data_IF_460016758625
#
_entry.id   IF_460016758625
#
_cell.length_a   1.000
_cell.length_b   1.000
_cell.length_c   1.000
_cell.angle_alpha   90.00
_cell.angle_beta   90.00
_cell.angle_gamma   90.00
#
_symmetry.space_group_name_H-M   'P 1'
#
loop_
_entity.id
_entity.type
_entity.pdbx_description
1 polymer ?
#
# COMPACT_ATOMS: atom_id res chain seq x y z
N UNK A 1 15.30 -4.06 1.57
CA UNK A 1 14.35 -3.57 1.06
C UNK A 1 14.14 -4.24 -0.47
N UNK A 2 13.56 -4.15 -1.63
CA UNK A 2 13.56 -5.11 -2.79
C UNK A 2 13.52 -3.13 -3.47
N UNK A 3 14.72 -3.68 -4.72
CA UNK A 3 14.45 -2.37 -5.85
C UNK A 3 13.31 -2.10 -6.15
N UNK A 4 12.13 -2.99 -6.68
CA UNK A 4 10.88 -2.41 -6.93
C UNK A 4 10.27 -1.75 -6.34
N UNK A 5 9.97 -1.56 -4.88
CA UNK A 5 9.64 -1.13 -4.04
C UNK A 5 9.79 0.33 -3.93
N UNK A 6 10.94 0.69 -3.60
CA UNK A 6 11.31 1.96 -3.92
C UNK A 6 10.91 2.48 -5.14
N UNK A 7 11.50 1.95 -6.50
CA UNK A 7 11.12 2.89 -7.56
C UNK A 7 9.09 2.71 -7.62
N UNK A 8 8.47 1.98 -7.27
CA UNK A 8 7.10 2.35 -7.11
C UNK A 8 6.68 3.30 -6.25
N UNK A 9 7.05 3.10 -5.19
CA UNK A 9 7.03 4.38 -4.55
C UNK A 9 7.52 6.03 -4.61
N UNK A 10 8.97 5.63 -5.98
CA UNK A 10 8.81 7.57 -6.09
C UNK A 10 8.23 7.75 -7.55
N UNK A 11 7.87 6.70 -7.84
CA UNK A 11 6.40 6.88 -9.19
C UNK A 11 5.00 7.38 -9.00
N UNK A 12 4.71 6.41 -7.67
CA UNK A 12 3.46 7.06 -6.45
C UNK A 12 3.63 8.29 -6.44
N UNK A 13 4.81 8.94 -5.77
CA UNK A 13 4.35 10.21 -5.00
C UNK A 13 4.60 11.22 -6.73
N UNK A 14 5.23 11.05 -7.66
CA UNK A 14 5.46 11.87 -9.09
C UNK A 14 3.95 12.12 -9.34
N UNK A 15 3.27 10.92 -9.34
CA UNK A 15 2.49 11.03 -10.38
C UNK A 15 0.56 10.96 -9.75
N UNK A 16 0.72 10.46 -8.62
CA UNK A 16 -0.66 10.17 -7.87
C UNK A 16 -0.90 10.83 -6.97
N UNK A 17 -1.78 11.76 -6.75
CA UNK A 17 -2.21 12.50 -5.55
C UNK A 17 -3.46 11.89 -4.68
N UNK A 18 -3.11 10.91 -3.46
CA UNK A 18 -4.07 10.40 -2.53
C UNK A 18 -4.88 10.81 -1.89
N UNK A 19 -5.70 9.97 -2.20
CA UNK A 19 -7.54 10.48 -1.48
C UNK A 19 -7.07 10.74 0.00
N UNK A 20 -7.81 11.73 0.82
CA UNK A 20 -7.55 11.63 2.31
C UNK A 20 -6.18 11.59 2.49
N UNK A 21 -5.18 12.45 2.13
CA UNK A 21 -4.14 12.59 2.89
C UNK A 21 -3.39 13.45 2.34
N UNK A 22 -2.08 14.29 3.63
CA UNK A 22 -1.34 14.86 3.34
C UNK A 22 -0.06 14.91 2.93
N UNK A 23 -0.14 14.92 1.61
CA UNK A 23 0.95 14.35 0.68
C UNK A 23 2.40 14.82 1.39
N UNK A 24 2.81 16.00 1.51
CA UNK A 24 4.05 16.60 2.33
C UNK A 24 3.95 14.74 3.69
N UNK A 25 3.16 14.87 3.93
CA UNK A 25 3.72 13.87 5.22
C UNK A 25 4.46 12.51 4.79
N UNK A 26 4.55 12.23 3.55
CA UNK A 26 4.85 11.39 2.37
C UNK A 26 6.30 11.58 2.34
N UNK A 27 7.25 12.72 2.58
CA UNK A 27 7.98 12.62 2.92
C UNK A 27 9.30 12.09 4.17
N UNK A 28 8.57 11.40 5.18
CA UNK A 28 9.10 11.17 6.41
C UNK A 28 8.06 9.71 6.47
N UNK A 29 6.86 9.68 6.20
CA UNK A 29 6.45 8.41 5.77
C UNK A 29 5.99 7.63 4.75
N UNK A 30 6.80 6.37 4.54
CA UNK A 30 6.87 6.66 2.97
C UNK A 30 5.08 5.25 2.77
N UNK A 31 4.96 5.37 1.49
CA UNK A 31 3.86 4.82 1.28
C UNK A 31 4.32 2.76 1.71
N UNK A 32 2.81 2.17 1.59
CA UNK A 32 3.17 0.30 1.44
C UNK A 32 2.66 0.08 -0.01
N UNK A 33 3.25 0.54 -1.00
CA UNK A 33 2.70 -0.67 -2.24
C UNK A 33 2.49 -2.02 -2.05
N UNK A 34 0.87 -1.96 -2.23
CA UNK A 34 0.32 -3.70 -2.09
C UNK A 34 0.73 -4.14 -3.56
N UNK A 35 1.11 -5.44 -3.36
CA UNK A 35 1.52 -6.62 -4.36
C UNK A 35 0.15 -7.47 -4.66
N UNK A 36 -0.44 -7.79 -3.36
CA UNK A 36 -1.40 -8.88 -3.75
C UNK A 36 -1.93 -9.38 -2.18
N UNK A 37 -3.28 -9.90 -2.59
CA UNK A 37 -4.07 -10.16 -1.46
C UNK A 37 -3.81 -11.71 -1.22
N UNK A 38 -4.61 -11.91 -0.34
CA UNK A 38 -5.30 -13.78 -0.20
C UNK A 38 -5.71 -13.99 1.10
N UNK A 39 -7.22 -13.91 1.41
CA UNK A 39 -7.70 -14.55 2.23
C UNK A 39 -8.14 -13.08 3.01
N UNK A 40 -7.98 -12.71 4.45
CA UNK A 40 -7.77 -11.60 5.34
C UNK A 40 -6.27 -10.72 5.02
N UNK A 41 -5.43 -11.34 4.32
CA UNK A 41 -4.23 -10.77 4.67
C UNK A 41 -3.76 -9.82 2.94
N UNK A 42 -2.80 -8.70 2.95
CA UNK A 42 -2.29 -8.31 1.91
C UNK A 42 -0.67 -8.46 1.98
N UNK A 43 -0.52 -8.25 1.03
CA UNK A 43 1.03 -8.64 1.03
C UNK A 43 1.72 -7.77 0.14
N UNK A 44 3.01 -7.05 0.68
CA UNK A 44 3.75 -5.96 -0.30
C UNK A 44 5.12 -6.50 -1.08
N UNK A 45 5.95 -5.41 -1.84
CA UNK A 45 6.20 -6.05 -2.59
C UNK A 45 7.89 -6.51 -1.79
N UNK A 46 8.38 -6.77 -0.62
CA UNK A 46 9.25 -6.37 0.72
C UNK A 46 8.81 -7.93 0.84
N UNK A 47 7.87 -8.93 1.06
CA UNK A 47 7.31 -9.53 1.13
C UNK A 47 6.25 -9.55 2.72
N UNK A 48 6.54 -8.43 3.13
CA UNK A 48 5.72 -8.40 4.54
C UNK A 48 4.19 -8.83 4.22
N UNK A 49 3.42 -9.57 5.70
CA UNK A 49 2.15 -9.64 5.45
C UNK A 49 1.28 -8.92 6.47
N UNK A 50 0.09 -8.25 6.34
CA UNK A 50 -0.72 -7.52 7.00
C UNK A 50 -2.33 -8.17 6.62
N UNK A 51 -2.81 -8.28 7.68
CA UNK A 51 -4.60 -8.28 7.96
C UNK A 51 -5.18 -7.11 7.66
N UNK A 52 -5.84 -7.48 6.69
CA UNK A 52 -6.83 -6.34 6.45
C UNK A 52 -8.05 -5.95 7.24
N UNK A 53 -7.68 -5.59 8.63
CA UNK A 53 -8.75 -4.98 9.66
C UNK A 53 -9.70 -4.37 9.08
N UNK A 54 -9.62 -3.84 8.33
CA UNK A 54 -10.94 -2.63 7.37
C UNK A 54 -11.37 -2.77 6.39
N UNK A 55 -11.16 -3.99 5.91
CA UNK A 55 -11.70 -4.31 4.83
C UNK A 55 -11.28 -3.85 3.20
N UNK A 56 -10.56 -2.99 3.49
CA UNK A 56 -9.95 -2.12 2.03
C UNK A 56 -11.20 -0.79 1.68
N UNK A 57 -11.15 -0.07 2.54
CA UNK A 57 -11.99 0.98 2.98
C UNK A 57 -13.86 -0.28 2.93
N UNK A 58 -14.21 -1.17 4.01
CA UNK A 58 -15.66 -1.39 4.14
C UNK A 58 -16.16 -2.42 3.24
N UNK A 59 -15.24 -2.07 1.80
CA UNK A 59 -15.96 -2.99 0.68
C UNK A 59 -15.40 -4.75 0.58
N UNK A 60 -14.41 -5.04 1.14
CA UNK A 60 -14.43 -6.30 1.10
C UNK A 60 -14.53 -7.20 2.18
N UNK A 61 -15.66 -8.63 1.78
CA UNK A 61 -16.84 -8.86 2.58
C UNK A 61 -15.93 -10.70 2.22
N UNK A 62 -15.74 -11.23 1.20
CA UNK A 62 -14.89 -12.22 1.06
C UNK A 62 -13.55 -12.76 0.90
N UNK A 63 -12.47 -11.74 1.43
CA UNK A 63 -11.49 -11.50 1.40
C UNK A 63 -10.52 -11.39 0.17
N UNK A 64 -9.62 -10.91 0.14
CA UNK A 64 -9.04 -10.62 -1.42
C UNK A 64 -8.05 -11.77 -2.09
#
# INVERSE_FOLDING_TARGET
MHKKSIELKQMDLKHIWHPCTQMKDYEKLPLIPIKKGKGVHLYDFDGNKFIDCISSWWVNLFGH
#
